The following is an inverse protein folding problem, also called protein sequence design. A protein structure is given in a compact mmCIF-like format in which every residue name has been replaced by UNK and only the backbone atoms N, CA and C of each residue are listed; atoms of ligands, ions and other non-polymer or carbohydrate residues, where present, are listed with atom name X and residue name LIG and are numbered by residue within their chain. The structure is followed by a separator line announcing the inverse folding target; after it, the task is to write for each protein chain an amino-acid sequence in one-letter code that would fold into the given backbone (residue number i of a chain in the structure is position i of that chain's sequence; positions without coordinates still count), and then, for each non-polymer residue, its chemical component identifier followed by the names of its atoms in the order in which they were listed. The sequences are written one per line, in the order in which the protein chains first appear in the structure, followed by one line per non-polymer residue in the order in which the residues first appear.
data_IF_312958117420
#
_entry.id   IF_312958117420
#
_cell.length_a   1.000
_cell.length_b   1.000
_cell.length_c   1.000
_cell.angle_alpha   90.00
_cell.angle_beta   90.00
_cell.angle_gamma   90.00
#
_symmetry.space_group_name_H-M   'P 1'
#
loop_
_entity.id
_entity.type
_entity.pdbx_description
1 polymer ?
#
# COMPACT_ATOMS: atom_id res chain seq x y z
N UNK A 1 2.80 -54.99 52.16
CA UNK A 1 1.92 -53.51 51.77
C UNK A 1 2.74 -52.98 51.80
N UNK A 2 2.84 -51.56 50.18
CA UNK A 2 1.75 -51.58 49.60
C UNK A 2 2.45 -50.98 48.33
N UNK A 3 1.19 -51.13 47.55
CA UNK A 3 0.95 -50.39 45.81
C UNK A 3 0.95 -49.02 46.06
N UNK A 4 1.38 -48.15 44.83
CA UNK A 4 1.00 -47.23 44.10
C UNK A 4 0.22 -46.31 44.46
N UNK A 5 0.16 -45.27 44.33
CA UNK A 5 -0.54 -43.82 43.96
C UNK A 5 0.43 -42.69 43.66
N UNK A 6 1.18 -42.38 43.00
CA UNK A 6 1.92 -41.37 42.19
C UNK A 6 0.74 -40.17 41.64
N UNK A 7 0.97 -39.12 40.92
CA UNK A 7 0.45 -37.96 40.72
C UNK A 7 -0.78 -37.54 41.68
N UNK A 8 -0.82 -36.37 41.96
CA UNK A 8 -2.09 -35.52 41.72
C UNK A 8 -1.22 -33.93 41.78
N UNK A 9 -1.54 -33.13 40.77
CA UNK A 9 -1.82 -32.00 40.53
C UNK A 9 -0.43 -31.22 40.85
N UNK A 10 0.92 -30.50 40.11
CA UNK A 10 1.63 -29.66 40.27
C UNK A 10 0.62 -28.52 39.70
N UNK A 11 -0.43 -27.17 40.79
CA UNK A 11 -1.38 -26.25 39.44
C UNK A 11 -0.32 -25.31 40.30
N UNK A 12 0.57 -24.31 39.28
CA UNK A 12 1.08 -22.98 39.51
C UNK A 12 0.75 -22.14 38.53
N UNK A 13 -0.04 -21.27 38.73
CA UNK A 13 -0.54 -20.54 37.51
C UNK A 13 -0.11 -19.29 37.07
N UNK A 14 0.87 -19.45 35.68
CA UNK A 14 1.40 -18.74 35.13
C UNK A 14 0.21 -17.93 34.75
N UNK A 15 0.21 -16.71 35.52
CA UNK A 15 -1.07 -15.56 34.83
C UNK A 15 -0.19 -15.00 33.90
N UNK A 16 -0.69 -15.12 32.65
CA UNK A 16 -0.30 -14.94 31.12
C UNK A 16 -1.33 -13.73 31.29
N UNK A 17 -0.13 -12.37 31.29
CA UNK A 17 -0.77 -10.87 31.12
C UNK A 17 -0.23 -10.96 29.22
N UNK A 18 -1.60 -11.60 29.08
CA UNK A 18 -1.86 -11.44 27.28
C UNK A 18 -2.32 -9.68 27.39
N UNK A 19 -1.30 -9.12 27.00
CA UNK A 19 -1.99 -7.73 26.24
C UNK A 19 -1.84 -8.39 25.25
N UNK A 20 -3.26 -7.74 24.97
CA UNK A 20 -3.52 -7.40 23.56
C UNK A 20 -3.47 -6.62 22.93
N UNK A 21 -2.24 -6.22 22.27
CA UNK A 21 -1.54 -5.62 21.02
C UNK A 21 -2.91 -5.21 20.22
N UNK A 22 -3.27 -4.32 20.01
CA UNK A 22 -4.10 -4.20 19.00
C UNK A 22 -3.80 -4.13 17.66
N UNK A 23 -4.35 -5.25 16.86
CA UNK A 23 -3.73 -5.44 15.70
C UNK A 23 -3.83 -3.82 14.98
N UNK A 24 -2.72 -3.52 14.12
CA UNK A 24 -2.81 -2.40 13.15
C UNK A 24 -3.33 -2.99 12.19
N UNK A 25 -4.36 -1.94 12.21
CA UNK A 25 -4.74 -1.87 10.44
C UNK A 25 -3.98 -1.35 9.88
N UNK A 26 -3.29 -2.19 8.92
CA UNK A 26 -2.37 -1.88 8.21
C UNK A 26 -3.06 -1.89 6.97
N UNK A 27 -3.74 -0.52 6.65
CA UNK A 27 -4.94 -0.60 5.65
C UNK A 27 -3.76 -1.07 4.09
N UNK A 28 -4.54 -1.89 3.78
CA UNK A 28 -3.65 -2.74 2.38
C UNK A 28 -2.90 -1.62 1.30
N UNK A 29 -1.70 -1.76 1.30
CA UNK A 29 -1.07 -0.47 0.43
C UNK A 29 -1.64 -0.99 -0.73
N UNK A 30 -2.10 0.78 -1.32
CA UNK A 30 -2.25 0.51 -2.89
C UNK A 30 -1.39 0.06 -3.58
N UNK A 31 -1.89 -1.31 -4.97
CA UNK A 31 -1.16 -1.54 -5.98
C UNK A 31 -0.74 0.33 -6.67
N UNK A 32 1.06 0.32 -6.77
CA UNK A 32 1.57 1.71 -7.42
C UNK A 32 2.22 1.25 -8.49
N UNK A 33 1.93 1.43 -9.72
CA UNK A 33 3.05 0.89 -11.24
C UNK A 33 3.73 2.31 -11.59
N UNK A 34 4.82 2.14 -11.90
CA UNK A 34 5.72 2.88 -12.64
C UNK A 34 5.91 2.43 -13.62
N UNK A 35 5.76 2.78 -15.22
CA UNK A 35 6.56 2.36 -16.26
C UNK A 35 6.75 3.82 -17.19
N UNK A 36 7.95 3.62 -17.30
CA UNK A 36 8.74 4.04 -18.58
C UNK A 36 8.05 3.56 -20.20
N UNK A 37 7.85 4.83 -20.44
CA UNK A 37 7.28 4.88 -22.18
C UNK A 37 8.18 5.66 -22.93
N UNK A 38 8.40 6.13 -24.56
CA UNK A 38 9.25 6.57 -24.85
C UNK A 38 9.23 7.95 -24.81
N UNK A 39 8.46 8.81 -24.47
CA UNK A 39 7.97 10.07 -24.14
C UNK A 39 7.70 10.72 -22.58
N UNK A 40 7.20 9.65 -21.85
CA UNK A 40 7.00 9.83 -20.82
C UNK A 40 7.15 8.41 -19.26
N UNK A 41 7.02 8.78 -18.23
CA UNK A 41 6.71 8.19 -17.23
C UNK A 41 5.16 7.92 -17.10
N UNK A 42 4.37 7.23 -17.02
CA UNK A 42 3.12 7.01 -16.33
C UNK A 42 3.14 5.93 -14.84
N UNK A 43 2.39 6.98 -14.11
CA UNK A 43 2.32 6.43 -12.90
C UNK A 43 0.47 5.69 -12.48
N UNK A 44 0.45 4.44 -11.93
CA UNK A 44 -0.93 3.91 -12.05
C UNK A 44 -1.21 3.70 -10.39
N UNK A 45 -2.20 4.12 -10.23
CA UNK A 45 -3.01 3.57 -8.80
C UNK A 45 -3.91 2.58 -8.54
N UNK A 46 -3.98 1.05 -8.30
CA UNK A 46 -5.06 0.44 -8.45
C UNK A 46 -5.12 0.18 -10.46
N UNK A 47 -4.35 0.63 -11.35
CA UNK A 47 -4.81 0.15 -12.67
C UNK A 47 -5.13 1.40 -12.92
N UNK A 48 -6.03 2.51 -12.09
CA UNK A 48 -6.10 3.71 -12.67
C UNK A 48 -5.00 4.63 -13.07
N UNK A 49 -4.97 5.35 -13.92
CA UNK A 49 -3.67 6.36 -14.11
C UNK A 49 -4.00 7.63 -12.93
N UNK A 50 -2.90 7.25 -12.35
CA UNK A 50 -2.64 9.12 -11.04
C UNK A 50 -1.82 9.94 -11.56
N UNK A 51 -0.97 9.52 -12.17
CA UNK A 51 0.02 10.87 -13.04
C UNK A 51 0.60 10.53 -14.18
N UNK A 52 1.12 11.45 -14.92
CA UNK A 52 1.95 11.26 -15.61
C UNK A 52 3.50 12.16 -16.03
N UNK A 53 4.45 12.03 -16.36
CA UNK A 53 5.66 13.43 -16.09
C UNK A 53 5.55 12.93 -17.65
N UNK A 54 5.83 13.84 -18.25
CA UNK A 54 5.74 13.84 -20.35
C UNK A 54 6.83 14.52 -20.21
N UNK A 55 7.86 14.21 -21.31
CA UNK A 55 8.80 14.72 -21.98
C UNK A 55 9.55 14.28 -23.66
N UNK A 56 9.51 15.23 -24.27
CA UNK A 56 9.61 15.52 -25.28
C UNK A 56 11.36 16.43 -26.17
N UNK A 57 11.40 16.42 -26.59
CA UNK A 57 13.46 16.72 -27.48
C UNK A 57 12.87 18.24 -27.42
N UNK A 58 11.33 18.63 -28.08
CA UNK A 58 11.60 19.91 -28.31
C UNK A 58 10.66 20.58 -26.84
N UNK A 59 10.32 19.71 -26.44
CA UNK A 59 9.59 20.51 -24.93
C UNK A 59 11.36 21.41 -23.89
N UNK A 60 10.98 22.44 -23.74
CA UNK A 60 11.50 23.12 -23.26
C UNK A 60 11.50 22.75 -21.70
N UNK A 61 10.98 22.17 -20.68
CA UNK A 61 10.71 21.50 -19.66
C UNK A 61 9.70 20.21 -19.78
N UNK A 62 10.11 19.02 -18.93
CA UNK A 62 8.95 18.02 -18.55
C UNK A 62 7.91 18.30 -18.23
N UNK A 63 7.31 18.22 -17.81
CA UNK A 63 5.50 18.71 -17.21
C UNK A 63 4.75 17.24 -16.77
N UNK A 64 4.22 17.71 -15.64
CA UNK A 64 2.72 16.88 -14.94
C UNK A 64 1.38 17.09 -15.70
N UNK A 65 0.99 16.30 -16.02
CA UNK A 65 -0.22 15.54 -16.66
C UNK A 65 -1.07 14.61 -15.86
N UNK A 66 -2.39 14.49 -16.00
CA UNK A 66 -3.12 15.79 -15.53
C UNK A 66 -2.10 16.86 -14.74
N UNK A 67 -2.59 18.39 -14.77
CA UNK A 67 -2.04 18.86 -13.45
C UNK A 67 -3.22 18.95 -12.68
N UNK A 68 -4.12 18.96 -12.52
CA UNK A 68 -5.14 18.68 -11.58
C UNK A 68 -5.56 17.18 -11.95
N UNK A 69 -5.25 15.94 -10.63
CA UNK A 69 -6.15 15.21 -10.71
C UNK A 69 -7.82 15.11 -10.36
N UNK A 70 -8.21 14.77 -11.26
CA UNK A 70 -9.71 14.94 -11.31
C UNK A 70 -10.16 13.80 -10.26
N UNK A 71 -11.35 14.52 -9.24
CA UNK A 71 -12.04 13.68 -8.46
C UNK A 71 -12.87 12.75 -8.90
N UNK A 72 -13.15 12.71 -10.79
CA UNK A 72 -13.79 11.87 -11.28
C UNK A 72 -13.06 11.17 -12.32
N UNK A 73 -11.84 10.96 -11.94
CA UNK A 73 -10.99 10.15 -12.72
C UNK A 73 -10.53 10.25 -14.38
N UNK A 74 -11.60 11.66 -14.77
CA UNK A 74 -11.60 12.16 -16.25
C UNK A 74 -10.56 13.48 -16.38
N UNK A 75 -10.33 13.44 -17.04
CA UNK A 75 -8.91 14.83 -16.93
C UNK A 75 -9.76 16.13 -17.52
N UNK A 76 -9.26 16.59 -16.75
CA UNK A 76 -10.29 17.73 -16.77
C UNK A 76 -8.97 19.06 -17.90
N UNK A 77 -7.85 18.39 -17.86
CA UNK A 77 -7.19 19.47 -19.20
C UNK A 77 -7.42 18.78 -20.39
N UNK A 78 -7.62 19.03 -21.61
CA UNK A 78 -7.10 18.81 -22.76
C UNK A 78 -6.02 19.24 -23.57
N UNK A 79 -5.12 18.60 -24.28
CA UNK A 79 -3.98 18.62 -24.86
C UNK A 79 -3.52 19.55 -25.82
N UNK A 80 -3.61 20.51 -26.05
CA UNK A 80 -3.03 21.54 -26.88
C UNK A 80 -1.67 22.38 -26.90
N UNK A 81 -0.81 21.18 -27.77
CA UNK A 81 0.44 21.26 -27.55
C UNK A 81 1.32 21.57 -29.19
#
# INVERSE_FOLDING_TARGET
MNHYWKFIVFSLIAAGWSASVPAQVLGAGQQVIAKLEKDKVTIKVNGKLFRCYKFAALQKYPYFWPVNGPASDKSVTTETS
#
